data_IF_793456221446
#
_entry.id   IF_793456221446
#
_cell.length_a   1.000
_cell.length_b   1.000
_cell.length_c   1.000
_cell.angle_alpha   90.00
_cell.angle_beta   90.00
_cell.angle_gamma   90.00
#
_symmetry.space_group_name_H-M   'P 1'
#
loop_
_entity.id
_entity.type
_entity.pdbx_description
1 polymer ?
#
# COMPACT_ATOMS: atom_id res chain seq x y z
N UNK A 1 1.20 14.10 -15.77
CA UNK A 1 1.76 14.82 -14.83
C UNK A 1 2.41 14.03 -13.59
N UNK A 2 3.70 14.74 -12.96
CA UNK A 2 4.33 13.36 -11.91
C UNK A 2 3.26 13.85 -10.78
N UNK A 3 3.15 12.85 -9.80
CA UNK A 3 2.44 12.87 -9.05
C UNK A 3 3.22 12.24 -7.48
N UNK A 4 3.85 12.34 -6.69
CA UNK A 4 4.28 11.58 -5.25
C UNK A 4 3.00 11.09 -4.53
N UNK A 5 2.80 9.52 -4.23
CA UNK A 5 1.96 8.89 -3.80
C UNK A 5 2.47 8.50 -2.91
N UNK A 6 1.84 8.82 -1.35
CA UNK A 6 2.68 7.97 -0.13
C UNK A 6 1.51 7.26 0.38
N UNK A 7 1.78 5.84 0.79
CA UNK A 7 0.62 5.13 1.16
C UNK A 7 0.89 4.46 2.67
N UNK A 8 0.06 4.50 3.30
CA UNK A 8 0.35 4.83 4.98
C UNK A 8 -0.82 3.44 5.45
N UNK A 9 -0.47 2.38 5.84
CA UNK A 9 -1.32 1.31 6.64
C UNK A 9 -1.44 1.56 8.04
N UNK A 10 -2.51 1.47 8.60
CA UNK A 10 -2.69 1.52 9.63
C UNK A 10 -3.74 0.19 10.68
N UNK A 11 -3.05 0.29 11.99
CA UNK A 11 -4.16 -0.78 12.77
C UNK A 11 -5.03 -0.01 12.72
N UNK A 12 -5.89 -0.63 13.06
CA UNK A 12 -7.77 -0.48 14.11
C UNK A 12 -7.31 0.68 14.95
N UNK A 13 -6.11 0.70 15.67
CA UNK A 13 -5.91 1.93 16.37
C UNK A 13 -5.11 3.37 16.51
N UNK A 14 -5.13 3.06 15.08
CA UNK A 14 -4.41 4.50 14.27
C UNK A 14 -2.59 3.85 14.22
N UNK A 15 -1.95 2.85 14.73
CA UNK A 15 -0.70 3.01 14.84
C UNK A 15 -0.78 2.54 13.63
N UNK A 16 0.77 2.92 12.68
CA UNK A 16 1.49 2.53 11.61
C UNK A 16 2.23 1.51 11.61
N UNK A 17 1.78 1.00 10.51
CA UNK A 17 2.40 -0.72 9.76
C UNK A 17 3.59 -0.86 9.55
N UNK A 18 2.86 0.19 8.62
CA UNK A 18 4.31 0.46 7.32
C UNK A 18 4.19 1.52 6.37
N UNK A 19 4.57 2.10 5.85
CA UNK A 19 4.41 3.17 4.97
C UNK A 19 5.47 3.27 3.91
N UNK A 20 4.90 2.77 3.02
CA UNK A 20 4.88 2.84 1.49
C UNK A 20 5.78 4.58 1.04
N UNK A 21 7.09 4.48 1.07
CA UNK A 21 7.81 5.84 0.71
C UNK A 21 7.00 6.40 -0.41
N UNK A 22 6.80 7.09 -0.90
CA UNK A 22 6.22 8.31 -1.71
C UNK A 22 7.23 7.97 -2.49
N UNK A 23 6.65 6.95 -3.49
CA UNK A 23 7.21 6.60 -4.91
C UNK A 23 6.39 7.66 -5.93
N UNK A 24 7.11 8.16 -6.61
CA UNK A 24 6.64 9.03 -8.10
C UNK A 24 5.85 8.14 -9.12
N UNK A 25 4.75 8.62 -9.30
CA UNK A 25 3.44 7.36 -10.05
C UNK A 25 3.34 8.77 -10.88
N UNK A 26 3.32 8.39 -12.18
CA UNK A 26 3.05 8.87 -13.48
C UNK A 26 1.68 8.80 -13.37
N UNK A 27 0.45 9.54 -13.02
CA UNK A 27 -0.85 9.47 -13.45
C UNK A 27 -1.68 9.37 -14.55
N UNK A 28 -0.57 9.33 -15.55
CA UNK A 28 -0.84 9.34 -17.30
C UNK A 28 -0.84 11.31 -17.68
N UNK A 29 -0.59 11.12 -18.81
CA UNK A 29 0.17 12.14 -19.40
C UNK A 29 -1.45 13.70 -19.38
N UNK A 30 -2.53 13.02 -19.49
CA UNK A 30 -3.29 13.40 -19.62
C UNK A 30 -4.84 13.27 -18.57
N UNK A 31 -4.40 14.40 -17.47
CA UNK A 31 -5.62 14.61 -16.39
C UNK A 31 -6.50 14.87 -17.16
N UNK A 32 -6.68 15.26 -18.61
CA UNK A 32 -7.96 16.39 -19.09
C UNK A 32 -9.23 15.73 -19.30
N UNK A 33 -9.42 14.49 -18.72
CA UNK A 33 -10.69 14.04 -18.54
C UNK A 33 -11.28 12.87 -17.69
N UNK A 34 -12.46 13.14 -17.13
CA UNK A 34 -12.67 11.82 -15.90
C UNK A 34 -12.19 10.47 -16.19
N UNK A 35 -12.65 10.19 -17.53
CA UNK A 35 -12.05 8.52 -18.21
C UNK A 35 -10.72 8.78 -17.88
N UNK A 36 -9.80 9.06 -18.39
CA UNK A 36 -8.22 9.47 -17.96
C UNK A 36 -7.76 9.52 -16.74
N UNK A 37 -8.56 10.37 -15.59
CA UNK A 37 -8.23 9.98 -14.19
C UNK A 37 -8.67 8.62 -13.71
N UNK A 38 -9.93 8.64 -14.47
CA UNK A 38 -10.10 6.64 -13.66
C UNK A 38 -9.25 5.77 -14.32
N UNK A 39 -8.94 5.63 -15.87
CA UNK A 39 -7.80 4.56 -16.15
C UNK A 39 -6.38 5.11 -15.24
N UNK A 40 -5.76 6.04 -15.15
CA UNK A 40 -4.94 6.42 -14.42
C UNK A 40 -4.80 5.80 -13.13
N UNK A 41 -6.34 6.09 -12.10
CA UNK A 41 -6.26 5.47 -11.07
C UNK A 41 -6.23 3.89 -10.69
N UNK A 42 -7.47 3.23 -11.66
CA UNK A 42 -6.96 1.57 -11.68
C UNK A 42 -5.99 1.23 -12.46
N UNK A 43 -4.66 1.73 -13.03
CA UNK A 43 -3.22 1.31 -13.29
C UNK A 43 -2.52 1.35 -12.06
N UNK A 44 -2.52 2.41 -11.22
CA UNK A 44 -2.06 2.70 -10.45
C UNK A 44 -2.70 1.69 -9.07
N UNK A 45 -3.83 1.25 -8.99
CA UNK A 45 -4.20 0.09 -8.35
C UNK A 45 -4.17 -1.77 -8.39
N UNK A 46 -3.59 -1.41 -9.63
CA UNK A 46 -3.39 -2.67 -10.64
C UNK A 46 -1.62 -2.86 -10.08
N UNK A 47 -0.69 -1.98 -9.98
CA UNK A 47 0.32 -1.70 -9.76
C UNK A 47 0.39 -2.05 -8.29
N UNK A 48 -0.11 -1.28 -6.73
CA UNK A 48 0.59 -1.06 -6.02
C UNK A 48 -0.48 -2.70 -5.13
N UNK A 49 -1.49 -2.95 -5.99
CA UNK A 49 -2.12 -3.64 -4.99
C UNK A 49 -1.05 -5.26 -4.50
N UNK A 50 -0.78 -6.06 -5.63
CA UNK A 50 0.35 -7.07 -5.30
C UNK A 50 1.69 -6.71 -4.05
N UNK A 51 2.06 -5.40 -4.06
CA UNK A 51 3.00 -4.93 -3.36
C UNK A 51 2.18 -5.26 -1.89
N UNK A 52 1.04 -4.41 -1.65
CA UNK A 52 0.61 -3.81 -0.65
C UNK A 52 0.03 -5.33 0.07
N UNK A 53 -0.37 -6.34 -0.69
CA UNK A 53 -0.65 -7.39 -0.31
C UNK A 53 0.51 -8.71 0.36
N UNK A 54 1.51 -8.16 -0.29
CA UNK A 54 2.93 -9.10 -0.08
C UNK A 54 3.68 -8.42 1.58
N UNK A 55 3.45 -7.09 1.44
CA UNK A 55 3.59 -6.29 2.97
C UNK A 55 2.82 -6.95 4.06
N UNK A 56 1.28 -6.44 4.10
CA UNK A 56 0.33 -7.08 5.08
C UNK A 56 0.38 -8.51 5.26
N UNK A 57 0.71 -9.72 4.86
CA UNK A 57 0.65 -10.78 4.91
C UNK A 57 2.08 -11.09 5.30
N UNK A 58 3.38 -10.48 5.25
CA UNK A 58 4.11 -10.16 5.41
C UNK A 58 4.74 -10.28 7.07
N UNK A 59 3.22 -8.91 7.41
CA UNK A 59 3.44 -8.70 8.84
C UNK A 59 2.25 -9.48 9.70
N UNK A 60 1.52 -9.71 8.94
CA UNK A 60 0.37 -10.96 9.61
C UNK A 60 1.63 -12.04 10.37
N UNK A 61 1.91 -12.93 9.53
CA UNK A 61 3.36 -14.09 9.70
C UNK A 61 4.16 -13.53 10.96
N UNK A 62 4.52 -12.37 10.72
CA UNK A 62 5.56 -11.92 11.71
C UNK A 62 5.17 -12.04 13.20
N UNK A 63 3.68 -11.14 12.81
CA UNK A 63 2.66 -11.21 14.35
C UNK A 63 2.37 -12.41 14.85
N UNK A 64 2.04 -13.78 14.11
CA UNK A 64 1.95 -15.28 14.63
C UNK A 64 3.31 -15.44 15.03
N UNK A 65 4.36 -15.76 14.19
CA UNK A 65 5.53 -16.01 14.65
C UNK A 65 6.21 -15.68 16.59
N UNK A 66 5.62 -14.03 16.26
CA UNK A 66 5.89 -13.48 17.82
C UNK A 66 4.86 -13.92 18.74
N UNK A 67 3.31 -14.74 18.66
CA UNK A 67 2.66 -14.38 19.46
C UNK A 67 2.87 -16.36 19.72
N UNK A 68 3.40 -17.24 18.93
CA UNK A 68 3.91 -18.43 19.24
C UNK A 68 4.96 -18.15 20.04
N UNK A 69 5.87 -17.56 19.87
CA UNK A 69 7.14 -17.26 20.79
C UNK A 69 6.70 -17.20 22.21
N UNK A 70 5.81 -16.14 22.18
CA UNK A 70 5.15 -15.97 23.64
C UNK A 70 4.16 -17.26 24.27
N UNK A 71 3.79 -18.00 23.54
CA UNK A 71 2.78 -18.87 24.12
C UNK A 71 4.15 -20.26 25.04
N UNK A 72 5.01 -20.50 24.49
CA UNK A 72 6.21 -21.28 24.74
C UNK A 72 6.72 -20.97 25.88
N UNK A 73 7.09 -19.55 26.43
CA UNK A 73 7.58 -19.04 27.82
C UNK A 73 6.53 -19.09 29.09
#
# INVERSE_FOLDING_TARGET
QMANIEIIIRDKDGQILNRVTAESYELGQELSSLSAIEGAIDQLKNRLLPALEADLLAHQQQKAITELKKADR
#
